data_IF_309720866961
#
_entry.id   IF_309720866961
#
_cell.length_a   1.000
_cell.length_b   1.000
_cell.length_c   1.000
_cell.angle_alpha   90.00
_cell.angle_beta   90.00
_cell.angle_gamma   90.00
#
_symmetry.space_group_name_H-M   'P 1'
#
loop_
_entity.id
_entity.type
_entity.pdbx_description
1 polymer ?
#
# COMPACT_ATOMS: atom_id res chain seq x y z
N UNK A 1 -17.89 49.17 -44.89
CA UNK A 1 -17.05 47.75 -44.96
C UNK A 1 -16.96 47.20 -44.11
N UNK A 2 -18.07 46.11 -43.51
CA UNK A 2 -17.75 45.70 -41.86
C UNK A 2 -17.15 44.49 -42.12
N UNK A 3 -16.14 44.04 -41.89
CA UNK A 3 -15.34 43.07 -41.42
C UNK A 3 -15.89 42.07 -40.59
N UNK A 4 -16.51 41.41 -40.87
CA UNK A 4 -16.80 40.48 -39.93
C UNK A 4 -16.20 39.42 -39.08
N UNK A 5 -15.72 39.56 -38.26
CA UNK A 5 -14.84 38.45 -37.85
C UNK A 5 -15.44 37.12 -36.83
N UNK A 6 -14.81 35.95 -38.24
CA UNK A 6 -15.05 34.97 -37.85
C UNK A 6 -14.42 34.41 -36.84
N UNK A 7 -15.22 34.14 -35.45
CA UNK A 7 -14.62 33.31 -34.68
C UNK A 7 -13.77 32.23 -34.70
N UNK A 8 -12.85 31.61 -34.35
CA UNK A 8 -12.10 30.42 -34.89
C UNK A 8 -12.99 29.12 -34.13
N UNK A 9 -13.24 28.50 -35.22
CA UNK A 9 -14.09 26.65 -34.77
C UNK A 9 -13.27 26.55 -33.53
N UNK A 10 -13.95 26.48 -32.21
CA UNK A 10 -13.14 25.50 -31.57
C UNK A 10 -13.67 24.08 -32.22
N UNK A 11 -13.21 23.46 -32.83
CA UNK A 11 -13.49 22.26 -32.74
C UNK A 11 -12.47 21.13 -31.22
N UNK A 12 -13.31 21.46 -30.56
CA UNK A 12 -13.93 20.44 -28.78
C UNK A 12 -13.77 19.18 -29.92
N UNK A 13 -12.86 18.33 -29.96
CA UNK A 13 -12.48 17.03 -29.98
C UNK A 13 -13.34 16.93 -28.30
N UNK A 14 -13.85 15.65 -28.60
CA UNK A 14 -14.45 15.36 -26.71
C UNK A 14 -12.43 14.23 -26.74
N UNK A 15 -12.35 14.95 -25.33
CA UNK A 15 -11.10 14.10 -24.69
C UNK A 15 -11.40 12.57 -24.43
N UNK A 16 -10.99 12.15 -25.25
CA UNK A 16 -11.10 10.38 -24.76
C UNK A 16 -10.96 10.46 -23.68
N UNK A 17 -12.25 9.33 -22.91
CA UNK A 17 -11.44 9.49 -21.14
C UNK A 17 -10.42 8.27 -21.46
N UNK A 18 -8.88 8.91 -20.45
CA UNK A 18 -7.97 8.08 -20.28
C UNK A 18 -8.13 6.87 -19.42
N UNK A 19 -7.96 5.83 -20.27
CA UNK A 19 -7.46 4.57 -19.70
C UNK A 19 -7.24 4.44 -18.15
N UNK A 20 -8.20 4.08 -17.19
CA UNK A 20 -7.99 3.51 -15.67
C UNK A 20 -6.97 2.06 -15.54
N UNK A 21 -6.16 2.02 -14.93
CA UNK A 21 -5.42 0.81 -15.10
C UNK A 21 -5.36 0.36 -13.18
N UNK A 22 -6.33 -0.56 -12.57
CA UNK A 22 -6.12 -1.14 -11.51
C UNK A 22 -4.67 -1.37 -11.34
N UNK A 23 -4.02 -2.11 -11.99
CA UNK A 23 -2.74 -2.73 -11.79
C UNK A 23 -1.56 -1.74 -12.59
N UNK A 24 -0.71 -1.30 -11.88
CA UNK A 24 0.46 -0.50 -12.66
C UNK A 24 1.77 -1.17 -12.14
N UNK A 25 2.49 -0.77 -13.17
CA UNK A 25 4.42 -1.49 -12.89
C UNK A 25 4.91 -1.10 -12.50
N UNK A 26 5.23 -1.89 -11.22
CA UNK A 26 6.74 -1.72 -10.63
C UNK A 26 7.82 -0.82 -11.23
N UNK A 27 7.63 -0.44 -12.27
CA UNK A 27 8.69 0.43 -13.64
C UNK A 27 8.44 1.70 -13.53
N UNK A 28 7.20 1.84 -13.33
CA UNK A 28 6.54 3.28 -13.62
C UNK A 28 7.22 4.49 -12.78
N UNK A 29 7.31 5.92 -13.58
CA UNK A 29 8.18 6.78 -13.28
C UNK A 29 7.29 7.44 -12.11
N UNK A 30 7.51 8.30 -11.25
CA UNK A 30 6.97 9.19 -10.56
C UNK A 30 5.84 9.70 -11.08
N UNK A 31 6.25 10.58 -12.64
CA UNK A 31 4.87 11.42 -12.83
C UNK A 31 3.99 10.72 -13.65
N UNK A 32 4.64 9.76 -14.06
CA UNK A 32 3.59 8.59 -14.10
C UNK A 32 2.36 7.82 -13.38
N UNK A 33 3.08 7.79 -11.96
CA UNK A 33 2.34 7.41 -10.93
C UNK A 33 1.40 8.14 -10.58
N UNK A 34 1.47 9.73 -10.54
CA UNK A 34 0.68 10.21 -10.02
C UNK A 34 -0.39 10.46 -11.04
N UNK A 35 -0.19 10.60 -13.01
CA UNK A 35 -0.93 10.21 -13.55
C UNK A 35 -1.92 8.94 -13.63
N UNK A 36 -1.58 7.99 -13.10
CA UNK A 36 -2.12 6.79 -13.11
C UNK A 36 -3.34 7.06 -11.60
N UNK A 37 -2.90 7.85 -10.74
CA UNK A 37 -3.49 7.88 -9.33
C UNK A 37 -3.98 9.09 -9.77
N UNK A 38 -4.31 10.10 -10.59
CA UNK A 38 -5.30 10.58 -10.97
C UNK A 38 -6.57 10.57 -11.72
N UNK A 39 -5.98 9.55 -12.63
CA UNK A 39 -6.85 8.56 -14.01
C UNK A 39 -7.71 7.71 -12.84
N UNK A 40 -7.65 6.88 -12.01
CA UNK A 40 -8.11 6.11 -11.08
C UNK A 40 -8.94 6.40 -9.87
N UNK A 41 -8.74 7.89 -9.49
CA UNK A 41 -9.38 8.99 -8.85
C UNK A 41 -10.07 7.64 -7.34
N UNK A 42 -11.28 7.78 -7.06
CA UNK A 42 -11.40 7.05 -5.63
C UNK A 42 -10.91 5.66 -5.46
N UNK A 43 -11.25 4.90 -7.17
CA UNK A 43 -10.67 3.43 -7.11
C UNK A 43 -9.34 3.06 -6.84
N UNK A 44 -8.57 4.16 -7.12
CA UNK A 44 -7.05 3.78 -6.84
C UNK A 44 -6.00 2.69 -7.68
N UNK A 45 -5.20 2.25 -7.52
CA UNK A 45 -4.21 2.13 -8.26
C UNK A 45 -3.79 1.01 -7.23
N UNK A 46 -3.57 -0.73 -8.00
CA UNK A 46 -2.51 -1.28 -6.96
C UNK A 46 -0.81 -1.85 -7.70
N UNK A 47 -0.27 -1.46 -7.02
CA UNK A 47 1.28 -1.63 -7.55
C UNK A 47 1.72 -3.11 -6.94
N UNK A 48 2.31 -4.21 -7.80
CA UNK A 48 2.51 -5.65 -7.56
C UNK A 48 3.69 -5.67 -8.32
N UNK A 49 4.47 -6.18 -6.73
CA UNK A 49 6.21 -6.84 -7.63
C UNK A 49 6.31 -7.97 -6.84
N UNK A 50 6.90 -8.74 -7.36
CA UNK A 50 7.96 -10.15 -6.67
C UNK A 50 9.40 -9.57 -6.24
N UNK A 51 9.84 -8.77 -7.08
CA UNK A 51 10.89 -8.59 -6.63
C UNK A 51 11.19 -7.13 -7.14
N UNK A 52 11.48 -6.49 -5.47
CA UNK A 52 11.96 -5.30 -5.30
C UNK A 52 13.02 -4.17 -5.78
N UNK A 53 13.96 -5.26 -6.55
CA UNK A 53 14.94 -4.26 -7.18
C UNK A 53 14.10 -3.98 -8.71
N UNK A 54 13.29 -4.52 -9.29
CA UNK A 54 12.30 -3.84 -10.12
C UNK A 54 11.89 -2.06 -9.49
N UNK A 55 11.55 -1.98 -8.53
CA UNK A 55 11.35 -0.29 -8.28
C UNK A 55 12.28 0.39 -7.76
N UNK A 56 13.04 -0.73 -6.96
CA UNK A 56 14.89 0.17 -6.85
C UNK A 56 15.05 1.12 -7.96
N UNK A 57 15.48 0.02 -8.96
CA UNK A 57 15.92 0.37 -10.24
C UNK A 57 14.98 1.88 -10.98
N UNK A 58 13.94 1.78 -10.40
CA UNK A 58 12.84 3.34 -10.68
C UNK A 58 13.03 4.00 -9.98
N UNK A 59 13.33 4.12 -8.55
CA UNK A 59 13.62 4.49 -7.62
C UNK A 59 14.92 5.77 -8.11
N UNK A 60 15.87 4.88 -8.31
CA UNK A 60 17.86 4.73 -8.26
C UNK A 60 17.48 6.66 -9.25
N UNK A 61 16.34 6.54 -10.25
CA UNK A 61 16.54 7.47 -11.44
C UNK A 61 15.67 8.77 -10.90
N UNK A 62 14.78 9.04 -9.89
CA UNK A 62 14.38 10.05 -9.56
C UNK A 62 14.49 10.02 -7.78
N UNK A 63 15.70 9.92 -7.37
CA UNK A 63 15.89 9.85 -5.75
C UNK A 63 15.59 10.85 -4.81
N UNK A 64 15.00 10.22 -4.46
CA UNK A 64 14.39 11.54 -2.74
C UNK A 64 12.89 11.95 -3.20
N UNK A 65 12.57 11.70 -4.48
CA UNK A 65 11.51 12.22 -4.23
C UNK A 65 9.83 11.46 -4.75
N UNK A 66 10.08 10.24 -5.14
CA UNK A 66 9.47 9.32 -5.15
C UNK A 66 8.87 8.21 -3.79
N UNK A 67 10.03 8.13 -3.03
CA UNK A 67 9.77 7.83 -1.27
C UNK A 67 8.64 8.83 -0.78
N UNK A 68 8.45 10.30 -0.89
CA UNK A 68 7.44 11.09 -0.30
C UNK A 68 6.23 10.71 -1.40
N UNK A 69 5.62 10.67 -2.48
CA UNK A 69 4.59 10.58 -2.98
C UNK A 69 4.36 8.71 -2.30
N UNK A 70 5.32 7.96 -1.96
CA UNK A 70 4.61 6.83 -1.38
C UNK A 70 3.84 7.19 0.15
N UNK A 71 5.11 8.04 0.76
CA UNK A 71 4.56 8.36 2.38
C UNK A 71 3.33 8.96 2.62
N UNK A 72 3.15 10.13 1.19
CA UNK A 72 1.75 10.72 1.22
C UNK A 72 0.29 9.97 0.79
N UNK A 73 0.98 8.94 0.08
CA UNK A 73 0.01 8.14 -0.23
C UNK A 73 -0.84 7.36 0.75
N UNK A 74 0.10 6.53 1.44
CA UNK A 74 -0.15 5.98 2.43
C UNK A 74 -1.35 6.53 3.73
N UNK A 75 -0.79 8.23 3.44
CA UNK A 75 -1.98 8.86 4.43
C UNK A 75 -3.03 9.23 3.57
N UNK A 76 -3.00 9.08 2.38
CA UNK A 76 -4.12 9.93 1.44
C UNK A 76 -3.97 11.60 1.18
N UNK A 77 -2.54 11.95 1.75
CA UNK A 77 -2.13 12.79 1.95
C UNK A 77 -1.68 13.81 0.09
N UNK A 78 -2.14 14.87 -0.29
CA UNK A 78 -2.18 15.45 -1.58
C UNK A 78 -0.96 15.36 -1.94
N UNK A 79 -0.65 14.86 -3.42
CA UNK A 79 0.57 14.93 -4.03
C UNK A 79 -0.08 15.11 -5.45
N UNK A 80 1.19 15.99 -6.02
CA UNK A 80 1.23 16.96 -6.99
C UNK A 80 2.25 16.57 -8.19
N UNK A 81 2.04 16.91 -9.34
CA UNK A 81 3.38 17.31 -9.94
C UNK A 81 3.26 18.69 -11.15
N UNK A 82 4.48 19.05 -10.59
CA UNK A 82 3.94 20.74 -11.71
C UNK A 82 5.25 20.47 -13.06
N UNK A 83 5.09 20.22 -14.19
CA UNK A 83 5.73 20.18 -15.57
C UNK A 83 6.30 21.92 -15.72
N UNK A 84 7.37 21.66 -16.21
CA UNK A 84 8.27 23.06 -16.92
C UNK A 84 7.45 22.98 -18.18
N UNK A 85 6.97 22.40 -18.73
CA UNK A 85 6.66 22.59 -20.58
C UNK A 85 4.76 22.05 -20.45
N UNK A 86 4.26 22.96 -20.85
CA UNK A 86 3.24 23.31 -21.28
C UNK A 86 2.21 22.43 -20.85
N UNK A 87 1.97 22.18 -19.73
CA UNK A 87 0.81 21.27 -18.98
C UNK A 87 0.26 21.85 -17.96
N UNK A 88 -0.67 21.70 -17.78
CA UNK A 88 -1.77 21.86 -16.28
C UNK A 88 -1.09 21.08 -14.97
N UNK A 89 -0.43 21.78 -14.10
CA UNK A 89 -0.54 20.49 -12.89
C UNK A 89 -1.27 19.96 -12.46
N UNK A 90 -1.02 18.48 -12.90
CA UNK A 90 -1.56 17.09 -11.88
C UNK A 90 -1.81 17.59 -10.10
N UNK A 91 -2.87 17.66 -9.88
CA UNK A 91 -3.17 17.36 -8.26
C UNK A 91 -4.12 16.40 -8.02
N UNK A 92 -3.49 15.32 -6.96
CA UNK A 92 -4.67 14.31 -6.92
C UNK A 92 -4.66 14.49 -5.13
N UNK A 93 -5.97 15.03 -4.90
CA UNK A 93 -5.96 15.51 -3.49
C UNK A 93 -5.81 14.23 -2.65
N UNK A 94 -6.81 12.85 -2.72
CA UNK A 94 -7.11 12.14 -1.89
C UNK A 94 -6.22 10.50 -2.80
N UNK A 95 -5.23 10.63 -2.77
CA UNK A 95 -4.24 9.13 -3.51
C UNK A 95 -4.70 8.29 -2.97
N UNK A 96 -5.33 7.00 -3.51
CA UNK A 96 -5.08 5.63 -3.39
C UNK A 96 -4.45 4.80 -3.79
N UNK A 97 -3.39 4.36 -3.08
CA UNK A 97 -2.40 3.45 -3.76
C UNK A 97 -2.38 2.39 -3.05
N UNK A 98 -2.51 0.84 -3.09
CA UNK A 98 -2.14 -0.18 -2.81
C UNK A 98 -0.71 -0.94 -2.89
N UNK A 99 0.30 -0.91 -2.27
CA UNK A 99 1.31 -1.95 -2.38
C UNK A 99 1.90 -3.19 -2.46
N UNK A 100 2.41 -4.08 -2.63
CA UNK A 100 2.23 -5.18 -2.30
C UNK A 100 3.93 -5.71 -3.20
N UNK A 101 4.93 -5.71 -2.44
CA UNK A 101 6.03 -6.27 -2.71
C UNK A 101 6.89 -6.94 -2.30
N UNK A 102 7.32 -7.88 -2.92
CA UNK A 102 8.33 -9.18 -2.22
C UNK A 102 9.91 -8.79 -2.86
N UNK A 103 10.40 -9.89 -1.94
CA UNK A 103 11.84 -9.49 -1.91
C UNK A 103 13.08 -10.73 -1.07
N UNK A 104 13.87 -10.27 -1.44
CA UNK A 104 14.94 -11.28 -0.50
C UNK A 104 15.31 -10.05 0.77
N UNK A 105 16.06 -10.47 1.81
CA UNK A 105 16.53 -9.69 2.44
C UNK A 105 17.93 -8.59 2.46
N UNK A 106 19.05 -8.76 1.63
CA UNK A 106 19.59 -7.78 0.68
C UNK A 106 18.79 -6.81 -0.08
N UNK A 107 17.60 -7.43 -1.06
CA UNK A 107 16.94 -6.31 -1.08
C UNK A 107 15.97 -5.71 -0.85
N UNK A 108 15.61 -5.83 0.30
CA UNK A 108 15.12 -5.26 1.75
C UNK A 108 15.90 -4.20 2.08
N UNK A 109 17.18 -4.66 2.76
CA UNK A 109 17.95 -3.34 2.90
C UNK A 109 18.39 -2.18 2.38
N UNK A 110 18.51 -2.30 0.83
CA UNK A 110 19.12 -1.92 -0.31
C UNK A 110 17.19 -0.56 -0.31
N UNK A 111 16.30 -1.42 -0.63
CA UNK A 111 14.88 -0.45 -0.62
C UNK A 111 15.12 0.37 0.54
N UNK A 112 15.11 -0.20 1.97
CA UNK A 112 14.87 0.66 2.92
C UNK A 112 15.96 0.97 3.95
N UNK A 113 16.35 2.48 3.45
CA UNK A 113 18.36 2.56 4.19
C UNK A 113 17.71 2.82 5.62
N UNK A 114 16.57 3.35 6.02
CA UNK A 114 17.27 3.75 7.52
C UNK A 114 15.93 3.25 8.21
N UNK A 115 15.81 3.13 9.72
CA UNK A 115 14.16 3.39 10.06
C UNK A 115 13.38 4.52 9.82
N UNK A 116 14.41 5.98 10.05
CA UNK A 116 14.11 7.50 10.25
C UNK A 116 13.41 7.71 8.90
N UNK A 117 13.85 7.09 7.89
CA UNK A 117 13.19 8.19 6.34
C UNK A 117 11.66 7.93 6.47
N UNK A 118 10.50 7.33 7.92
CA UNK A 118 9.33 7.05 7.58
C UNK A 118 8.81 6.51 6.46
N UNK A 119 9.00 5.61 5.43
CA UNK A 119 8.64 5.07 4.69
C UNK A 119 8.61 3.22 5.09
N UNK A 120 9.60 2.73 5.87
CA UNK A 120 9.74 1.44 6.13
C UNK A 120 8.50 1.67 7.61
N UNK A 121 8.11 2.35 8.51
CA UNK A 121 6.80 2.54 8.94
C UNK A 121 5.60 2.16 8.85
N UNK A 122 5.45 2.45 7.33
CA UNK A 122 4.33 2.70 7.06
C UNK A 122 3.97 1.32 5.86
N UNK A 123 4.88 0.29 6.12
CA UNK A 123 4.57 -0.95 5.16
C UNK A 123 3.85 -1.98 6.48
N UNK A 124 3.31 -3.28 6.29
CA UNK A 124 3.31 -4.17 7.00
C UNK A 124 4.03 -5.13 6.49
N UNK A 125 5.32 -5.91 7.44
CA UNK A 125 5.88 -6.91 6.73
C UNK A 125 5.89 -7.76 7.38
N UNK A 126 5.86 -8.86 6.25
CA UNK A 126 5.43 -10.64 6.59
C UNK A 126 7.36 -10.96 5.96
N UNK A 127 7.76 -11.30 7.03
CA UNK A 127 9.12 -12.58 7.04
C UNK A 127 8.83 -13.85 7.18
N UNK A 128 9.62 -14.90 6.67
CA UNK A 128 9.31 -16.21 7.03
C UNK A 128 11.27 -16.80 6.45
N UNK A 129 11.06 -17.56 7.56
CA UNK A 129 12.39 -18.24 7.06
C UNK A 129 12.21 -19.50 5.96
N UNK A 130 13.34 -19.25 5.33
CA UNK A 130 13.37 -20.15 4.07
C UNK A 130 12.98 -22.18 4.77
N UNK A 131 12.04 -22.83 4.14
CA UNK A 131 12.43 -24.27 4.59
C UNK A 131 13.66 -24.69 3.68
N UNK A 132 14.15 -25.45 4.73
CA UNK A 132 15.52 -26.13 4.03
C UNK A 132 14.93 -27.38 3.22
N UNK A 133 14.17 -27.77 3.28
CA UNK A 133 13.95 -28.66 2.97
C UNK A 133 13.39 -28.89 1.42
N UNK A 134 13.58 -29.56 0.44
CA UNK A 134 13.42 -29.78 -1.06
C UNK A 134 11.85 -30.56 -0.84
N UNK A 135 11.12 -28.89 -1.55
CA UNK A 135 9.58 -29.87 -1.45
C UNK A 135 9.67 -29.81 -3.65
N UNK A 136 9.06 -31.41 -3.83
CA UNK A 136 8.53 -31.92 -4.71
C UNK A 136 7.95 -30.83 -5.76
N UNK A 137 8.84 -30.71 -7.12
CA UNK A 137 7.67 -29.72 -8.24
C UNK A 137 7.25 -31.00 -8.97
N UNK A 138 6.79 -32.18 -8.88
CA UNK A 138 6.63 -33.18 -9.30
C UNK A 138 4.74 -32.72 -9.67
N UNK A 139 4.05 -33.29 -10.69
CA UNK A 139 2.60 -33.01 -10.66
C UNK A 139 1.80 -34.12 -9.32
N UNK A 140 1.08 -33.81 -8.52
CA UNK A 140 0.87 -34.43 -7.91
C UNK A 140 -0.86 -34.87 -8.21
N UNK A 141 -1.22 -35.52 -7.72
CA UNK A 141 -2.82 -36.51 -7.99
C UNK A 141 -3.62 -35.24 -7.17
N UNK A 142 -3.91 -34.56 -6.29
CA UNK A 142 -4.07 -33.49 -5.79
C UNK A 142 -3.91 -31.97 -6.54
N UNK A 143 -3.48 -31.66 -7.36
CA UNK A 143 -3.38 -30.44 -7.92
C UNK A 143 -4.51 -29.62 -7.93
N UNK A 144 -4.63 -28.79 -6.89
CA UNK A 144 -5.98 -27.46 -7.06
C UNK A 144 -5.59 -26.60 -8.31
N UNK A 145 -6.86 -26.60 -9.05
CA UNK A 145 -6.66 -25.81 -10.92
C UNK A 145 -6.51 -24.35 -10.04
N UNK A 146 -5.49 -24.02 -9.46
CA UNK A 146 -4.92 -22.52 -8.58
C UNK A 146 -5.47 -21.45 -10.00
N UNK A 147 -5.94 -21.38 -11.15
CA UNK A 147 -6.08 -20.64 -12.27
C UNK A 147 -7.78 -20.48 -12.24
N UNK A 148 -8.12 -21.71 -12.26
CA UNK A 148 -9.78 -21.52 -12.26
C UNK A 148 -10.07 -20.54 -10.54
N UNK A 149 -9.24 -21.24 -9.94
CA UNK A 149 -9.97 -20.77 -8.45
C UNK A 149 -9.93 -19.14 -8.91
N UNK A 150 -8.66 -18.67 -8.78
CA UNK A 150 -8.64 -17.18 -9.10
C UNK A 150 -9.19 -17.00 -9.80
N UNK A 151 -9.65 -17.37 -10.88
CA UNK A 151 -10.46 -16.28 -11.75
C UNK A 151 -12.00 -16.21 -11.55
N UNK A 152 -12.41 -17.49 -10.58
CA UNK A 152 -13.55 -17.43 -9.74
C UNK A 152 -13.58 -16.44 -8.50
N UNK A 153 -12.57 -16.14 -8.23
CA UNK A 153 -12.68 -15.38 -6.92
C UNK A 153 -12.29 -13.91 -7.37
N UNK A 154 -11.47 -13.61 -8.57
CA UNK A 154 -11.72 -12.56 -9.16
C UNK A 154 -13.05 -12.05 -9.85
N UNK A 155 -13.75 -12.63 -10.63
CA UNK A 155 -15.19 -12.57 -11.12
C UNK A 155 -16.35 -11.97 -9.22
N UNK A 156 -15.66 -12.81 -8.31
CA UNK A 156 -16.55 -12.80 -7.16
C UNK A 156 -16.15 -11.02 -6.99
N UNK A 157 -14.79 -10.83 -6.35
CA UNK A 157 -14.12 -9.36 -6.18
C UNK A 157 -15.04 -8.69 -6.96
N UNK A 158 -14.79 -8.70 -8.53
CA UNK A 158 -15.28 -7.57 -9.17
C UNK A 158 -16.90 -6.91 -8.77
N UNK A 159 -17.50 -8.11 -8.55
CA UNK A 159 -19.04 -8.32 -8.56
C UNK A 159 -19.46 -7.33 -6.90
N UNK A 160 -18.44 -7.31 -5.98
CA UNK A 160 -18.40 -6.91 -4.71
C UNK A 160 -18.29 -5.39 -4.90
N UNK A 161 -16.98 -5.26 -5.72
CA UNK A 161 -16.58 -4.00 -5.98
C UNK A 161 -17.85 -2.93 -6.70
N UNK A 162 -18.51 -3.44 -7.77
CA UNK A 162 -19.60 -3.04 -7.96
C UNK A 162 -20.39 -2.93 -7.00
N UNK A 163 -21.33 -3.32 -6.12
CA UNK A 163 -22.04 -3.24 -5.30
C UNK A 163 -21.51 -2.10 -4.19
N UNK A 164 -20.30 -1.93 -3.96
CA UNK A 164 -19.82 -1.00 -3.29
C UNK A 164 -19.46 0.10 -3.34
N UNK A 165 -19.18 -0.04 -4.92
CA UNK A 165 -19.06 1.73 -5.32
C UNK A 165 -20.57 1.86 -5.67
N UNK A 166 -21.91 1.23 -5.44
CA UNK A 166 -23.75 1.66 -5.52
C UNK A 166 -23.21 2.35 -4.11
N UNK A 167 -23.05 1.51 -2.93
CA UNK A 167 -23.16 1.62 -1.77
C UNK A 167 -21.77 1.35 -0.48
N UNK A 168 -21.10 2.68 -0.66
CA UNK A 168 -20.00 3.06 0.05
C UNK A 168 -20.69 2.94 1.34
N UNK A 169 -19.28 2.11 2.04
CA UNK A 169 -19.61 1.67 3.77
C UNK A 169 -18.57 2.11 4.53
N UNK A 170 -19.55 2.66 5.82
CA UNK A 170 -19.07 3.54 7.17
C UNK A 170 -18.53 2.17 7.95
N UNK A 171 -17.66 1.99 7.75
CA UNK A 171 -17.34 1.30 8.82
C UNK A 171 -17.00 1.47 10.27
N UNK A 172 -17.64 0.79 11.49
CA UNK A 172 -18.06 1.66 12.68
C UNK A 172 -17.52 0.57 13.99
N UNK A 173 -16.72 0.86 14.73
CA UNK A 173 -16.37 0.31 15.65
C UNK A 173 -16.96 0.52 17.11
N UNK A 174 -17.11 -0.54 18.18
CA UNK A 174 -17.98 -0.65 19.51
C UNK A 174 -16.40 0.13 20.48
N UNK A 175 -17.13 0.40 21.74
CA UNK A 175 -15.98 1.05 22.47
C UNK A 175 -15.47 -0.08 23.30
N UNK A 176 -16.00 -1.19 23.28
CA UNK A 176 -14.78 -2.33 23.98
C UNK A 176 -13.97 -2.14 23.01
N UNK A 177 -13.86 -2.56 21.26
CA UNK A 177 -12.91 -2.52 20.58
C UNK A 177 -11.77 -1.62 20.78
N UNK A 178 -12.20 -0.29 20.78
CA UNK A 178 -11.73 0.75 20.84
C UNK A 178 -10.51 0.76 21.92
N UNK A 179 -11.15 0.24 23.39
CA UNK A 179 -10.16 0.49 24.76
C UNK A 179 -9.46 -0.75 23.88
N UNK A 180 -9.32 -1.84 23.58
CA UNK A 180 -8.87 -3.07 23.10
C UNK A 180 -7.67 -2.65 22.39
N UNK A 181 -7.41 -1.87 21.05
CA UNK A 181 -7.36 -1.25 20.24
C UNK A 181 -5.95 -0.61 21.02
N UNK A 182 -6.66 0.64 22.16
CA UNK A 182 -5.77 1.29 22.94
C UNK A 182 -4.84 0.69 23.78
N UNK A 183 -5.15 -0.19 24.97
CA UNK A 183 -4.52 -1.37 25.67
C UNK A 183 -3.52 -1.98 24.46
N UNK A 184 -3.92 -2.62 23.54
CA UNK A 184 -2.74 -3.39 23.23
C UNK A 184 -1.44 -2.71 22.20
N UNK A 185 -1.91 -1.24 21.65
CA UNK A 185 -1.24 -0.67 20.73
C UNK A 185 0.10 0.45 22.07
N UNK A 186 -0.54 0.65 23.28
CA UNK A 186 -0.31 1.08 24.86
C UNK A 186 1.46 -0.02 25.47
N UNK A 187 0.61 -0.90 25.48
CA UNK A 187 1.67 -1.55 25.45
C UNK A 187 2.52 -2.42 24.83
N UNK A 188 2.16 -2.74 23.27
CA UNK A 188 3.50 -2.56 22.34
C UNK A 188 4.50 -1.39 22.63
N UNK A 189 3.59 -0.29 22.41
CA UNK A 189 4.90 0.92 22.43
C UNK A 189 5.45 0.89 23.90
N UNK A 190 5.06 0.83 24.88
CA UNK A 190 5.99 0.18 26.78
C UNK A 190 6.95 -0.31 26.37
N UNK A 191 6.70 -1.63 25.92
CA UNK A 191 7.64 -3.07 25.47
C UNK A 191 8.76 -2.19 24.60
N UNK A 192 8.60 -1.41 23.82
CA UNK A 192 9.45 -1.17 22.81
C UNK A 192 10.64 0.15 23.50
N UNK A 193 9.62 1.02 23.86
CA UNK A 193 10.14 1.96 24.79
C UNK A 193 11.22 1.49 26.01
N UNK A 194 10.98 0.16 26.41
CA UNK A 194 11.85 -0.79 27.48
C UNK A 194 12.80 -1.34 27.43
N UNK A 195 12.54 -1.72 25.96
CA UNK A 195 13.67 -2.24 25.38
C UNK A 195 15.00 -1.12 24.83
N UNK A 196 14.77 0.12 24.85
CA UNK A 196 15.92 0.81 24.34
C UNK A 196 15.30 1.12 22.64
N UNK A 197 14.29 0.56 21.99
CA UNK A 197 13.92 1.05 21.08
C UNK A 197 12.92 1.98 20.59
N UNK A 198 13.51 3.32 20.66
CA UNK A 198 12.57 4.28 20.67
C UNK A 198 12.27 4.74 19.37
N UNK A 199 12.98 4.44 18.33
CA UNK A 199 13.08 4.73 16.59
C UNK A 199 11.62 3.93 16.33
N UNK A 200 11.21 2.48 16.83
CA UNK A 200 10.16 2.15 16.63
C UNK A 200 8.89 2.05 17.01
N UNK A 201 9.00 3.36 17.89
CA UNK A 201 7.29 4.02 18.25
C UNK A 201 6.86 4.33 16.99
N UNK A 202 7.72 5.07 15.96
CA UNK A 202 6.65 5.55 14.69
C UNK A 202 5.58 4.44 14.22
N UNK A 203 6.75 3.15 14.39
CA UNK A 203 6.59 1.83 13.53
C UNK A 203 5.00 1.68 14.38
N UNK A 204 4.75 1.39 15.60
CA UNK A 204 3.81 1.21 16.22
C UNK A 204 2.48 1.88 16.17
N UNK A 205 2.74 2.95 16.21
CA UNK A 205 1.78 4.13 16.23
C UNK A 205 1.03 3.91 14.80
N UNK A 206 1.59 3.61 13.85
CA UNK A 206 1.27 3.65 12.28
C UNK A 206 0.40 2.20 12.26
N UNK A 207 0.77 1.17 12.73
CA UNK A 207 0.56 -0.39 13.15
C UNK A 207 -0.60 -0.46 13.42
N UNK A 208 -1.21 0.42 14.51
CA UNK A 208 -2.58 0.87 15.23
C UNK A 208 -3.50 1.39 14.01
N UNK A 209 -2.84 2.10 12.93
CA UNK A 209 -3.73 2.80 11.64
C UNK A 209 -3.89 1.38 10.90
N UNK A 210 -2.78 0.63 10.68
CA UNK A 210 -3.17 -0.52 9.53
C UNK A 210 -3.77 -1.84 10.29
N UNK A 211 -3.80 -1.90 11.71
CA UNK A 211 -4.80 -2.37 12.28
C UNK A 211 -6.56 -2.23 12.26
N UNK A 212 -6.74 -1.22 11.96
CA UNK A 212 -8.22 -0.29 11.60
C UNK A 212 -8.89 -0.38 10.62
N UNK A 213 -7.40 -0.49 9.53
CA UNK A 213 -7.68 -0.23 8.34
C UNK A 213 -8.09 -1.80 8.04
N UNK A 214 -7.67 -3.08 8.50
CA UNK A 214 -7.48 -3.99 7.97
C UNK A 214 -8.90 -4.87 8.72
N UNK A 215 -8.84 -4.25 10.05
CA UNK A 215 -10.71 -5.12 10.25
C UNK A 215 -11.49 -3.73 9.84
N UNK A 216 -11.36 -2.75 9.07
CA UNK A 216 -12.19 -2.48 8.31
C UNK A 216 -12.65 -3.27 6.96
N UNK A 217 -11.61 -3.49 6.16
CA UNK A 217 -11.74 -4.54 4.97
C UNK A 217 -11.97 -6.05 5.38
N UNK A 218 -12.15 -6.50 6.76
CA UNK A 218 -12.53 -7.63 6.70
C UNK A 218 -14.47 -7.43 7.04
N UNK A 219 -14.77 -6.33 7.67
CA UNK A 219 -16.00 -6.05 7.89
C UNK A 219 -16.84 -5.32 6.80
N UNK A 220 -16.10 -5.38 5.58
CA UNK A 220 -16.39 -4.97 4.13
C UNK A 220 -16.55 -6.29 3.44
N UNK A 221 -15.94 -7.71 3.45
CA UNK A 221 -15.82 -8.53 3.21
C UNK A 221 -17.12 -9.28 4.19
N UNK A 222 -16.95 -9.49 5.17
CA UNK A 222 -18.55 -9.79 5.91
C UNK A 222 -20.08 -9.15 5.18
N UNK A 223 -19.75 -8.09 5.35
CA UNK A 223 -21.09 -7.36 4.49
C UNK A 223 -21.68 -7.55 3.52
N UNK A 224 -20.32 -8.21 2.42
CA UNK A 224 -20.57 -8.56 1.44
C UNK A 224 -21.33 -10.35 1.50
N UNK A 225 -20.49 -11.35 2.54
CA UNK A 225 -21.28 -12.33 2.59
C UNK A 225 -22.62 -12.65 2.89
N UNK A 226 -22.71 -11.71 4.20
CA UNK A 226 -23.68 -11.34 4.72
C UNK A 226 -25.22 -10.90 3.80
N UNK A 227 -25.01 -9.90 2.60
CA UNK A 227 -25.85 -9.93 1.27
C UNK A 227 -26.51 -8.64 2.10
N UNK A 228 -25.79 -7.86 2.66
CA UNK A 228 -26.37 -6.27 3.38
C UNK A 228 -25.91 -5.18 2.80
N UNK A 229 -26.42 -4.44 2.02
CA UNK A 229 -26.30 -2.90 1.36
C UNK A 229 -26.50 -1.93 2.58
N UNK A 230 -26.63 -1.67 3.60
CA UNK A 230 -26.73 -0.69 4.61
C UNK A 230 -25.01 0.25 4.30
N UNK A 231 -25.48 1.17 4.62
CA UNK A 231 -24.04 2.30 4.34
C UNK A 231 -23.60 2.54 5.37
N UNK A 232 -23.97 1.83 6.55
CA UNK A 232 -23.23 1.45 8.14
C UNK A 232 -22.84 0.43 8.60
N UNK A 233 -22.08 -0.45 8.69
CA UNK A 233 -22.02 -1.74 9.16
C UNK A 233 -20.79 -1.78 10.09
N UNK A 234 -21.28 -2.41 11.44
CA UNK A 234 -20.13 -2.36 12.44
C UNK A 234 -19.52 -4.00 12.16
N UNK A 235 -18.06 -3.25 12.75
CA UNK A 235 -17.29 -4.52 12.93
C UNK A 235 -17.78 -5.75 14.02
N UNK A 236 -17.22 -6.57 13.71
CA UNK A 236 -17.52 -7.98 14.81
C UNK A 236 -16.15 -8.14 15.40
N UNK A 237 -16.25 -8.73 16.78
CA UNK A 237 -15.39 -8.96 17.14
C UNK A 237 -14.87 -9.89 16.66
N UNK A 238 -14.85 -10.74 15.98
CA UNK A 238 -14.32 -11.84 15.61
C UNK A 238 -13.34 -11.21 13.93
N UNK A 239 -13.85 -10.76 13.88
CA UNK A 239 -13.14 -9.62 12.72
C UNK A 239 -11.79 -8.87 13.36
N UNK A 240 -12.60 -7.80 14.11
CA UNK A 240 -11.44 -7.04 14.73
C UNK A 240 -10.43 -7.90 15.78
N UNK A 241 -10.59 -8.98 16.19
CA UNK A 241 -9.69 -9.98 16.82
C UNK A 241 -8.40 -10.35 16.14
N UNK A 242 -9.24 -11.05 14.63
CA UNK A 242 -8.44 -11.84 14.04
C UNK A 242 -7.33 -10.20 13.48
N UNK A 243 -7.83 -9.12 12.80
CA UNK A 243 -6.80 -7.83 12.37
C UNK A 243 -6.12 -7.58 13.07
N UNK A 244 -6.09 -7.58 14.71
CA UNK A 244 -5.07 -7.42 15.77
C UNK A 244 -4.17 -8.05 16.00
N UNK A 245 -4.66 -9.49 15.82
CA UNK A 245 -3.68 -10.47 15.79
C UNK A 245 -3.12 -10.86 14.70
N UNK A 246 -3.68 -10.63 13.47
CA UNK A 246 -2.34 -10.16 12.15
C UNK A 246 -1.70 -8.72 12.69
N UNK A 247 -2.10 -7.95 12.61
CA UNK A 247 -1.04 -6.42 12.94
C UNK A 247 0.20 -7.12 13.59
N UNK A 248 -0.22 -7.69 14.96
CA UNK A 248 0.41 -7.82 15.97
C UNK A 248 1.85 -8.61 15.49
N UNK A 249 1.41 -10.17 14.51
CA UNK A 249 2.88 -10.68 14.17
C UNK A 249 3.12 -9.74 13.13
N UNK A 250 2.84 -9.22 12.25
CA UNK A 250 3.60 -8.20 11.19
C UNK A 250 3.99 -7.19 12.22
N UNK A 251 3.69 -6.44 13.35
CA UNK A 251 4.95 -5.60 13.92
C UNK A 251 5.99 -5.99 14.66
N UNK A 252 5.74 -7.51 15.07
CA UNK A 252 7.06 -8.60 15.56
C UNK A 252 8.10 -8.75 14.04
N UNK A 253 7.23 -8.93 13.28
CA UNK A 253 8.11 -9.52 11.85
C UNK A 253 8.96 -7.79 11.61
N UNK A 254 8.53 -6.85 11.72
CA UNK A 254 8.86 -5.56 11.32
C UNK A 254 9.88 -5.07 12.45
N UNK A 255 9.46 -5.67 13.60
CA UNK A 255 11.09 -5.14 14.94
C UNK A 255 11.88 -6.50 14.51
N UNK A 256 11.29 -7.72 14.12
CA UNK A 256 13.19 -8.23 13.55
C UNK A 256 13.63 -7.61 12.44
N UNK A 257 12.65 -7.33 11.38
CA UNK A 257 13.50 -6.76 10.12
C UNK A 257 14.61 -5.56 10.43
N UNK A 258 13.45 -4.64 11.30
CA UNK A 258 14.41 -3.55 11.91
C UNK A 258 15.33 -3.37 12.47
N UNK A 259 16.50 -5.00 12.92
CA UNK A 259 17.46 -5.22 13.74
C UNK A 259 18.29 -5.07 12.23
N UNK A 260 17.77 -5.51 11.11
CA UNK A 260 19.01 -5.30 9.51
C UNK A 260 18.93 -4.43 8.76
N UNK A 261 18.63 -2.88 9.23
CA UNK A 261 18.91 -1.73 8.81
C UNK A 261 20.09 -1.08 9.20
N UNK A 262 20.67 -0.74 8.35
CA UNK A 262 21.70 0.39 9.41
C UNK A 262 21.18 1.32 10.22
N UNK A 263 21.92 2.00 10.98
CA UNK A 263 21.50 3.55 11.82
C UNK A 263 21.87 4.25 11.09
N UNK A 264 21.10 5.01 11.02
CA UNK A 264 21.09 6.85 10.38
C UNK A 264 22.43 7.00 10.42
N UNK A 265 22.71 7.01 12.10
CA UNK A 265 24.20 7.95 12.56
C UNK A 265 25.29 6.95 12.04
N UNK A 266 25.54 6.11 11.30
CA UNK A 266 26.58 5.26 10.85
C UNK A 266 26.82 5.61 9.68
N UNK A 267 28.10 6.31 9.65
CA UNK A 267 28.76 6.12 8.25
C UNK A 267 28.56 5.27 7.11
N UNK A 268 28.25 5.14 5.84
CA UNK A 268 28.25 4.11 5.50
C UNK A 268 29.54 3.26 5.10
N UNK A 269 29.25 2.27 5.84
CA UNK A 269 30.45 0.99 5.56
C UNK A 269 31.53 1.45 4.46
N UNK A 270 32.61 1.82 4.20
CA UNK A 270 33.83 2.05 3.00
C UNK A 270 33.62 0.54 2.54
N UNK A 271 32.72 0.56 0.99
CA UNK A 271 32.91 -0.16 0.55
C UNK A 271 34.56 -0.67 -0.39
N UNK A 272 35.69 -1.59 0.77
CA UNK A 272 36.45 -1.65 0.28
C UNK A 272 36.44 -2.52 -1.17
N UNK A 273 37.44 -1.62 -1.93
CA UNK A 273 37.59 -1.95 -3.02
C UNK A 273 38.56 -3.24 -3.27
N UNK A 274 38.10 -4.28 -3.24
CA UNK A 274 38.65 -5.80 -3.45
C UNK A 274 40.00 -5.13 -4.76
N UNK A 275 41.12 -4.59 -4.99
CA UNK A 275 41.95 -5.00 -5.77
C UNK A 275 42.24 -6.32 -6.84
#
# INVERSE_FOLDING_TARGET
ERREKRLPDINLKPEEPKAQYLKISATTSKSRLIEHLAAAGEVGCCMTTTEINTMISSLGQDCGKYEDILCKAAHHEEVSSSYKIDGEPIVVQHPHLALNIAGTQEQFCVFFRSLEVGLFSRFAFYTRQQNQQWESCAPGDEQVDLRRYFQSLGKELLEMHKVLLESPTQVTFSLSQWKLHTELFSEMLRRALVEGRDSSGSLIRRAGLLGMRLAAVFTVFRKWEDYRYAKEYGCTDEDFHTAMDIIRTLVEHSLLLSTSLPDANQPPASMHRFH
#
